data_IF_178730085662
#
_entry.id   IF_178730085662
#
_cell.length_a   1.000
_cell.length_b   1.000
_cell.length_c   1.000
_cell.angle_alpha   90.00
_cell.angle_beta   90.00
_cell.angle_gamma   90.00
#
_symmetry.space_group_name_H-M   'P 1'
#
loop_
_entity.id
_entity.type
_entity.pdbx_description
1 polymer ?
#
# COMPACT_ATOMS: atom_id res chain seq x y z
N UNK A 1 -10.38 1.08 8.23
CA UNK A 1 -10.10 0.08 7.54
C UNK A 1 -11.49 -0.50 6.81
N UNK A 2 -11.30 -1.06 5.57
CA UNK A 2 -12.84 -1.25 5.29
C UNK A 2 -12.29 -2.88 4.90
N UNK A 3 -12.74 -4.18 5.70
CA UNK A 3 -12.42 -5.44 4.98
C UNK A 3 -12.91 -5.79 3.92
N UNK A 4 -12.63 -6.16 2.53
CA UNK A 4 -13.10 -6.70 1.86
C UNK A 4 -13.10 -7.87 1.38
N UNK A 5 -14.42 -8.46 1.83
CA UNK A 5 -15.10 -9.73 1.58
C UNK A 5 -15.71 -10.30 0.27
N UNK A 6 -16.43 -8.89 0.30
CA UNK A 6 -17.76 -8.61 -0.75
C UNK A 6 -17.13 -6.90 -1.99
N UNK A 7 -17.01 -7.05 -2.84
CA UNK A 7 -16.63 -5.96 -3.60
C UNK A 7 -17.84 -4.87 -3.24
N UNK A 8 -18.93 -5.51 -3.69
CA UNK A 8 -20.29 -4.47 -3.42
C UNK A 8 -20.58 -3.96 -2.13
N UNK A 9 -20.38 -4.84 -0.92
CA UNK A 9 -20.75 -4.32 0.06
C UNK A 9 -19.90 -3.48 0.62
N UNK A 10 -18.59 -3.98 0.43
CA UNK A 10 -17.61 -3.06 0.78
C UNK A 10 -17.79 -1.83 0.28
N UNK A 11 -17.92 -1.41 -1.16
CA UNK A 11 -18.39 -0.02 -1.75
C UNK A 11 -19.69 0.54 -0.82
N UNK A 12 -20.72 -0.07 -0.72
CA UNK A 12 -21.34 0.48 0.15
C UNK A 12 -20.94 1.42 1.63
N UNK A 13 -20.38 0.67 1.98
CA UNK A 13 -20.01 1.00 3.24
C UNK A 13 -18.40 2.70 3.04
N UNK A 14 -18.27 2.12 1.75
CA UNK A 14 -16.90 3.20 1.36
C UNK A 14 -17.66 4.76 0.62
N UNK A 15 -18.49 4.60 0.21
CA UNK A 15 -19.75 5.13 -0.52
C UNK A 15 -20.29 6.12 0.84
N UNK A 16 -20.98 5.10 1.81
CA UNK A 16 -21.56 6.20 2.60
C UNK A 16 -20.49 6.54 3.45
N UNK A 17 -19.05 6.11 3.79
CA UNK A 17 -18.06 6.78 4.61
C UNK A 17 -17.57 7.82 3.91
N UNK A 18 -17.67 8.23 2.38
CA UNK A 18 -17.13 9.17 1.97
C UNK A 18 -18.33 10.24 1.70
N UNK A 19 -19.83 10.20 1.98
CA UNK A 19 -20.71 10.92 2.19
C UNK A 19 -20.95 11.70 3.55
N UNK A 20 -20.30 10.94 4.39
CA UNK A 20 -20.02 11.31 5.80
C UNK A 20 -18.86 12.31 6.06
N UNK A 21 -18.17 12.60 5.04
CA UNK A 21 -16.71 13.40 5.01
C UNK A 21 -15.78 12.51 4.89
N UNK A 22 -15.51 11.26 4.91
CA UNK A 22 -14.30 10.63 5.07
C UNK A 22 -13.67 11.13 3.63
N UNK A 23 -12.10 11.56 3.80
CA UNK A 23 -11.39 12.00 2.82
C UNK A 23 -10.11 10.77 2.21
N UNK A 24 -10.09 10.07 3.13
CA UNK A 24 -9.30 8.69 2.74
C UNK A 24 -10.00 7.28 3.01
N UNK A 25 -9.79 6.45 2.72
CA UNK A 25 -10.51 4.96 2.47
C UNK A 25 -9.18 4.36 2.82
N UNK A 26 -9.24 3.11 3.86
CA UNK A 26 -8.41 1.74 3.95
C UNK A 26 -9.10 0.51 3.64
N UNK A 27 -8.52 -0.28 2.39
CA UNK A 27 -9.14 -1.40 1.75
C UNK A 27 -8.44 -2.34 2.11
N UNK A 28 -8.82 -3.82 2.56
CA UNK A 28 -7.91 -4.54 2.70
C UNK A 28 -8.75 -5.40 1.21
N UNK A 29 -7.55 -5.08 0.49
CA UNK A 29 -8.02 -5.85 -0.64
C UNK A 29 -7.61 -7.13 -1.27
N UNK A 30 -7.18 -8.27 -0.33
CA UNK A 30 -6.94 -9.24 -0.19
C UNK A 30 -7.54 -10.47 -1.39
N UNK A 31 -8.82 -10.36 -1.84
CA UNK A 31 -9.83 -10.95 -2.44
C UNK A 31 -10.26 -10.18 -3.49
N UNK A 32 -9.80 -8.76 -3.91
CA UNK A 32 -9.45 -8.13 -5.22
C UNK A 32 -8.63 -9.14 -6.05
N UNK A 33 -9.10 -9.62 -7.16
CA UNK A 33 -8.09 -10.30 -7.96
C UNK A 33 -8.71 -9.99 -9.43
N UNK A 34 -9.90 -9.05 -9.43
CA UNK A 34 -10.26 -8.62 -11.05
C UNK A 34 -10.04 -7.41 -10.64
N UNK A 35 -9.96 -6.80 -12.30
CA UNK A 35 -10.43 -5.48 -12.77
C UNK A 35 -11.65 -4.94 -12.36
N UNK A 36 -12.89 -5.78 -12.64
CA UNK A 36 -14.18 -5.65 -12.58
C UNK A 36 -14.46 -6.04 -10.85
N UNK A 37 -14.14 -7.22 -9.94
CA UNK A 37 -14.21 -6.58 -8.96
C UNK A 37 -13.35 -5.35 -8.37
N UNK A 38 -12.42 -4.64 -8.68
CA UNK A 38 -11.59 -3.48 -8.35
C UNK A 38 -13.02 -2.53 -8.81
N UNK A 39 -12.99 -2.35 -10.28
CA UNK A 39 -14.12 -1.25 -10.50
C UNK A 39 -15.40 -1.03 -9.73
N UNK A 40 -16.13 -2.53 -8.78
CA UNK A 40 -16.89 -2.47 -8.46
C UNK A 40 -17.15 -1.98 -7.21
N UNK A 41 -15.78 -2.00 -6.57
CA UNK A 41 -15.71 -1.90 -4.84
C UNK A 41 -14.93 -0.57 -5.35
N UNK A 42 -14.87 0.40 -6.40
CA UNK A 42 -14.23 1.75 -6.74
C UNK A 42 -15.85 2.90 -7.23
N UNK A 43 -16.89 2.00 -7.54
CA UNK A 43 -17.69 2.79 -7.92
C UNK A 43 -17.98 3.79 -7.14
N UNK A 44 -18.41 4.97 -7.82
CA UNK A 44 -19.38 5.94 -7.49
C UNK A 44 -18.30 6.96 -6.43
N UNK A 45 -16.44 6.70 -6.24
CA UNK A 45 -15.48 7.20 -5.48
C UNK A 45 -14.92 8.28 -6.47
N UNK A 46 -14.80 9.11 -5.91
CA UNK A 46 -13.92 10.23 -6.73
C UNK A 46 -12.49 10.06 -6.67
N UNK A 47 -11.46 9.22 -7.53
CA UNK A 47 -10.19 9.05 -7.21
C UNK A 47 -9.13 10.09 -7.11
N UNK A 48 -10.08 11.41 -7.38
CA UNK A 48 -9.06 12.67 -7.40
C UNK A 48 -9.03 13.02 -6.01
N UNK A 49 -10.00 12.85 -5.36
CA UNK A 49 -10.10 14.12 -4.12
C UNK A 49 -10.46 13.06 -2.72
N UNK A 50 -10.23 11.34 -2.76
CA UNK A 50 -10.43 10.46 -1.91
C UNK A 50 -8.85 9.75 -2.30
N UNK A 51 -8.12 9.47 -1.47
CA UNK A 51 -7.16 8.80 -0.83
C UNK A 51 -7.61 7.43 -0.64
N UNK A 52 -6.91 6.68 -1.39
CA UNK A 52 -7.09 5.30 -1.50
C UNK A 52 -5.65 4.48 -1.08
N UNK A 53 -5.99 3.63 0.57
CA UNK A 53 -4.91 2.98 0.84
C UNK A 53 -5.24 1.74 0.58
N UNK A 54 -4.23 1.08 0.13
CA UNK A 54 -4.62 -0.56 0.20
C UNK A 54 -3.80 -1.34 1.49
N UNK A 55 -4.93 -2.23 2.04
CA UNK A 55 -4.11 -2.71 3.29
C UNK A 55 -4.08 -4.23 3.14
N UNK A 56 -3.45 -5.22 3.66
CA UNK A 56 -3.55 -7.34 3.52
C UNK A 56 -3.04 -7.34 2.17
N UNK A 57 -2.78 -6.72 1.45
CA UNK A 57 -2.28 -7.67 0.18
C UNK A 57 -0.77 -8.95 0.45
N UNK A 58 -1.04 -9.63 -0.11
CA UNK A 58 0.19 -10.75 0.10
C UNK A 58 1.42 -9.68 -1.16
N UNK A 59 1.03 -9.15 -2.02
CA UNK A 59 1.50 -8.60 -3.09
C UNK A 59 1.01 -7.49 -4.30
N UNK A 60 1.69 -6.36 -3.98
CA UNK A 60 1.16 -5.19 -4.45
C UNK A 60 0.85 -4.59 -5.17
N UNK A 61 1.34 -4.90 -6.63
CA UNK A 61 1.79 -4.90 -7.50
C UNK A 61 0.76 -5.12 -8.48
N UNK A 62 0.14 -6.49 -8.34
CA UNK A 62 -1.00 -6.53 -9.26
C UNK A 62 -2.34 -5.64 -8.81
N UNK A 63 -2.44 -5.44 -7.57
CA UNK A 63 -3.76 -4.57 -7.15
C UNK A 63 -3.56 -3.26 -7.56
N UNK A 64 -1.99 -2.75 -7.65
CA UNK A 64 -1.41 -1.43 -8.48
C UNK A 64 -2.01 -1.54 -10.08
N UNK A 65 -1.89 -2.08 -10.31
CA UNK A 65 -1.96 -2.32 -12.21
C UNK A 65 -3.74 -2.35 -12.18
N UNK A 66 -4.20 -3.50 -11.11
CA UNK A 66 -6.05 -3.33 -11.53
C UNK A 66 -7.00 -1.69 -10.98
N UNK A 67 -6.01 -1.17 -10.16
CA UNK A 67 -6.42 0.29 -9.78
C UNK A 67 -5.99 1.45 -11.19
N UNK A 68 -5.09 1.28 -11.54
CA UNK A 68 -4.56 1.71 -12.79
C UNK A 68 -5.37 1.65 -14.33
N UNK A 69 -5.75 0.20 -14.08
CA UNK A 69 -6.66 -0.29 -15.35
C UNK A 69 -8.11 0.65 -15.31
N UNK A 70 -8.84 0.23 -14.16
CA UNK A 70 -9.53 0.49 -13.92
C UNK A 70 -10.11 2.56 -14.03
N UNK A 71 -8.92 3.12 -13.48
CA UNK A 71 -8.73 4.67 -13.56
C UNK A 71 -8.84 5.16 -15.43
N UNK A 72 -7.68 4.39 -15.56
CA UNK A 72 -7.85 4.43 -17.43
C UNK A 72 -9.02 4.41 -17.68
N UNK A 73 -9.79 3.00 -17.81
CA UNK A 73 -11.27 3.03 -18.12
C UNK A 73 -12.55 4.50 -17.51
N UNK A 74 -12.02 4.64 -16.58
CA UNK A 74 -12.97 5.82 -16.14
C UNK A 74 -12.51 6.99 -16.78
N UNK A 75 -11.50 6.71 -17.69
CA UNK A 75 -11.25 8.43 -17.77
C UNK A 75 -10.15 9.14 -17.02
N UNK A 76 -10.27 8.71 -15.50
CA UNK A 76 -9.41 9.28 -14.29
C UNK A 76 -7.84 9.34 -14.69
N UNK A 77 -6.93 10.60 -14.31
CA UNK A 77 -5.83 10.40 -14.88
C UNK A 77 -5.14 9.99 -14.29
N UNK A 78 -4.37 8.48 -13.99
CA UNK A 78 -3.74 7.93 -13.03
C UNK A 78 -2.38 8.87 -11.85
N UNK A 79 -1.91 10.02 -12.51
CA UNK A 79 -1.04 10.81 -11.59
C UNK A 79 -1.82 11.79 -10.99
N UNK A 80 -3.05 12.11 -10.95
CA UNK A 80 -4.10 12.77 -9.85
C UNK A 80 -3.92 11.95 -8.71
N UNK A 81 -4.47 10.50 -8.85
CA UNK A 81 -4.49 9.51 -7.59
C UNK A 81 -4.02 9.19 -6.74
N UNK A 82 -4.02 9.48 -5.53
CA UNK A 82 -3.27 9.85 -3.85
C UNK A 82 -3.78 8.94 -2.90
N UNK A 83 -2.80 7.79 -2.38
CA UNK A 83 -2.94 6.18 -1.55
C UNK A 83 -1.82 6.45 -1.28
N UNK A 84 -1.82 5.44 -0.65
CA UNK A 84 -0.71 4.29 -0.18
C UNK A 84 -1.12 2.82 -0.09
N UNK A 85 0.10 2.03 -0.15
CA UNK A 85 0.41 0.70 0.08
C UNK A 85 0.75 -0.08 1.63
N UNK A 86 0.42 -0.66 2.19
CA UNK A 86 0.52 -1.41 3.61
C UNK A 86 2.04 -2.16 3.22
N UNK A 87 3.18 -2.10 2.29
CA UNK A 87 4.27 -2.90 1.76
C UNK A 87 5.19 -2.28 2.45
N UNK A 88 5.19 -3.56 4.22
CA UNK A 88 6.10 -3.79 4.90
C UNK A 88 6.81 -4.99 4.81
N UNK A 89 8.28 -5.40 4.16
CA UNK A 89 8.48 -5.84 4.26
C UNK A 89 8.91 -6.79 5.87
N UNK A 90 9.45 -5.75 6.73
CA UNK A 90 10.12 -6.69 7.73
C UNK A 90 8.72 -6.82 8.81
N UNK A 91 7.66 -6.61 8.23
CA UNK A 91 6.26 -6.54 9.30
C UNK A 91 5.83 -8.09 9.36
N UNK A 92 5.96 -9.03 8.25
CA UNK A 92 5.70 -10.17 7.52
C UNK A 92 6.99 -11.45 8.12
N UNK A 93 8.09 -11.01 8.00
CA UNK A 93 9.16 -11.59 8.69
C UNK A 93 9.10 -11.93 10.20
N UNK A 94 9.08 -10.11 10.54
CA UNK A 94 9.17 -10.43 12.31
C UNK A 94 7.61 -11.25 12.93
N UNK A 95 6.41 -11.35 12.05
CA UNK A 95 5.33 -11.85 12.47
C UNK A 95 5.45 -13.34 12.05
N UNK A 96 5.92 -14.06 11.23
CA UNK A 96 6.30 -15.47 11.12
C UNK A 96 7.92 -15.78 11.20
N UNK A 97 8.47 -15.15 11.52
CA UNK A 97 10.44 -15.64 11.56
C UNK A 97 10.67 -15.57 10.36
N UNK A 98 9.97 -15.36 9.14
CA UNK A 98 10.61 -15.78 7.66
C UNK A 98 10.13 -14.87 6.58
N UNK A 99 10.76 -14.13 5.67
CA UNK A 99 10.30 -13.67 4.94
C UNK A 99 9.65 -14.36 4.15
N UNK A 100 8.44 -13.37 3.20
CA UNK A 100 7.58 -14.23 2.55
C UNK A 100 8.27 -14.68 1.09
N UNK A 101 9.15 -15.78 0.62
CA UNK A 101 9.41 -16.14 -0.20
C UNK A 101 11.19 -16.40 0.18
N UNK A 102 11.96 -14.77 0.00
CA UNK A 102 13.34 -14.76 0.67
C UNK A 102 13.16 -13.14 0.65
N UNK A 103 13.86 -12.72 1.43
CA UNK A 103 14.43 -11.29 1.48
C UNK A 103 14.77 -10.69 -0.11
N UNK A 104 15.39 -11.36 -0.54
CA UNK A 104 15.88 -10.75 -1.82
C UNK A 104 14.91 -10.36 -2.68
N UNK A 105 13.82 -11.91 -2.82
CA UNK A 105 12.23 -11.49 -3.41
C UNK A 105 11.90 -10.20 -3.29
N UNK A 106 11.51 -9.78 -1.81
CA UNK A 106 10.66 -9.34 -1.03
C UNK A 106 11.36 -7.52 -1.93
N UNK A 107 12.90 -7.32 -1.67
CA UNK A 107 13.28 -6.16 -2.28
C UNK A 107 13.33 -6.29 -3.69
N UNK A 108 13.22 -7.02 -4.23
CA UNK A 108 13.41 -7.19 -5.83
C UNK A 108 11.73 -7.12 -5.87
N UNK A 109 10.46 -7.13 -5.34
CA UNK A 109 9.25 -7.08 -5.52
C UNK A 109 9.21 -5.38 -4.99
N UNK A 110 9.96 -4.80 -4.25
CA UNK A 110 9.75 -3.42 -3.56
C UNK A 110 10.45 -2.56 -5.00
N UNK A 111 11.49 -2.91 -5.92
CA UNK A 111 11.70 -2.25 -6.77
C UNK A 111 10.95 -1.71 -8.06
N UNK A 112 10.60 -3.21 -8.47
CA UNK A 112 9.34 -3.06 -9.07
C UNK A 112 8.13 -2.13 -8.60
N UNK A 113 7.72 -2.04 -7.17
CA UNK A 113 6.66 -1.70 -6.77
C UNK A 113 7.00 0.16 -7.16
N UNK A 114 8.25 0.34 -6.42
CA UNK A 114 8.51 1.55 -6.88
C UNK A 114 8.43 2.54 -8.06
N UNK A 115 9.28 1.63 -9.13
CA UNK A 115 9.33 2.23 -10.53
C UNK A 115 7.85 2.00 -11.40
N UNK A 116 6.79 1.31 -10.74
CA UNK A 116 5.39 1.44 -11.12
C UNK A 116 5.07 2.61 -10.65
N UNK A 117 5.10 2.86 -9.95
CA UNK A 117 4.29 4.24 -9.03
C UNK A 117 4.65 5.61 -9.53
N UNK A 118 6.08 5.20 -9.65
CA UNK A 118 7.21 6.46 -9.91
C UNK A 118 6.20 6.76 -11.37
N UNK A 119 6.13 6.04 -12.22
CA UNK A 119 5.63 6.28 -13.96
C UNK A 119 3.78 6.57 -13.51
N UNK A 120 3.26 5.38 -12.87
CA UNK A 120 1.48 5.13 -12.61
C UNK A 120 1.22 6.43 -11.63
N UNK A 121 1.63 6.45 -10.82
CA UNK A 121 0.69 6.82 -9.66
C UNK A 121 1.73 7.65 -8.75
N UNK A 122 2.57 8.85 -9.09
CA UNK A 122 3.34 9.62 -8.04
C UNK A 122 2.65 10.01 -7.21
N UNK A 123 1.73 10.29 -6.99
CA UNK A 123 1.19 10.88 -5.47
C UNK A 123 0.92 9.29 -4.63
N UNK A 124 1.13 7.99 -5.05
CA UNK A 124 0.95 7.42 -3.96
C UNK A 124 2.24 7.09 -3.37
N UNK A 125 2.48 6.23 -1.85
CA UNK A 125 3.55 5.95 -1.27
C UNK A 125 3.48 4.16 -1.45
N UNK A 126 5.05 3.91 -1.63
CA UNK A 126 5.07 2.65 -2.49
C UNK A 126 5.76 2.04 -0.65
N UNK A 127 5.63 2.12 0.32
CA UNK A 127 6.33 1.52 1.42
C UNK A 127 6.09 1.82 2.85
N UNK A 128 5.80 0.74 3.65
CA UNK A 128 5.40 1.51 4.88
C UNK A 128 6.11 1.08 5.93
N UNK A 129 6.79 1.64 7.28
CA UNK A 129 7.68 0.66 8.27
C UNK A 129 6.90 0.97 9.70
N UNK A 130 6.21 -0.23 9.88
CA UNK A 130 5.06 -0.31 11.13
C UNK A 130 5.51 -0.01 12.40
N UNK A 131 6.36 0.46 13.03
CA UNK A 131 6.40 0.38 14.42
C UNK A 131 5.86 0.02 15.41
N UNK A 132 4.31 0.29 15.23
CA UNK A 132 3.56 -0.28 16.17
C UNK A 132 3.32 -1.37 15.82
N UNK A 133 4.02 -2.65 15.50
CA UNK A 133 4.27 -3.63 15.09
C UNK A 133 5.42 -4.02 16.74
N UNK A 134 6.64 -3.37 16.58
CA UNK A 134 7.44 -3.37 17.97
C UNK A 134 6.92 -3.38 19.13
N UNK A 135 5.95 -2.02 19.19
CA UNK A 135 5.25 -1.57 20.30
C UNK A 135 4.86 -2.58 21.15
N UNK A 136 3.46 -3.34 19.74
CA UNK A 136 2.59 -4.24 20.15
C UNK A 136 3.40 -6.25 20.81
N UNK A 137 4.46 -6.30 20.47
CA UNK A 137 5.57 -6.77 21.30
C UNK A 137 6.17 -6.66 22.45
N UNK A 138 6.11 -6.03 23.26
CA UNK A 138 6.13 -5.11 24.71
C UNK A 138 7.58 -4.30 24.14
N UNK A 139 7.61 -4.00 23.10
CA UNK A 139 8.80 -2.48 23.15
C UNK A 139 8.30 -1.28 23.92
N UNK A 140 10.04 -1.06 24.78
CA UNK A 140 9.23 0.41 25.39
C UNK A 140 9.23 1.82 24.39
N UNK A 141 9.17 2.64 24.34
CA UNK A 141 8.59 4.23 23.57
C UNK A 141 9.79 4.53 23.02
N UNK A 142 10.96 4.28 23.55
CA UNK A 142 12.61 4.17 22.87
C UNK A 142 12.67 3.09 22.29
N UNK A 143 12.59 2.00 22.51
CA UNK A 143 13.10 0.75 21.76
C UNK A 143 12.31 1.08 20.18
N UNK A 144 11.01 0.99 20.30
CA UNK A 144 9.70 1.15 19.29
C UNK A 144 10.65 2.40 18.54
N UNK A 145 10.92 3.32 18.55
CA UNK A 145 11.08 4.54 17.92
C UNK A 145 12.67 3.94 17.06
N UNK A 146 13.87 3.59 18.21
CA UNK A 146 14.98 2.91 17.63
C UNK A 146 14.80 1.83 16.84
N UNK A 147 13.86 0.72 16.82
CA UNK A 147 13.76 -0.14 15.99
C UNK A 147 12.73 0.12 14.62
N UNK A 148 12.34 1.38 14.49
CA UNK A 148 11.46 1.94 13.61
C UNK A 148 12.31 2.74 13.26
N UNK A 149 13.45 3.56 13.32
CA UNK A 149 14.35 4.24 12.35
C UNK A 149 15.26 3.02 12.00
N UNK A 150 15.77 2.10 12.76
CA UNK A 150 16.73 0.99 12.33
C UNK A 150 16.21 0.51 10.80
N UNK A 151 15.17 -0.11 11.11
CA UNK A 151 14.51 -0.64 9.90
C UNK A 151 13.93 0.20 8.21
N UNK A 152 13.80 1.64 9.03
CA UNK A 152 13.93 2.77 7.75
C UNK A 152 14.86 2.69 7.26
N UNK A 153 16.13 2.85 8.06
CA UNK A 153 17.22 3.23 7.32
C UNK A 153 17.45 1.73 6.65
N UNK A 154 17.24 0.68 7.05
CA UNK A 154 18.00 -0.61 6.06
C UNK A 154 17.17 -0.42 5.27
N UNK A 155 16.06 -0.50 4.98
CA UNK A 155 15.21 -0.33 3.72
C UNK A 155 15.39 0.66 2.40
N UNK A 156 15.65 1.92 3.20
CA UNK A 156 16.33 2.98 2.38
C UNK A 156 17.68 2.79 2.10
N UNK A 157 18.71 1.97 2.68
CA UNK A 157 19.87 1.77 2.20
C UNK A 157 19.83 0.59 1.18
N UNK A 158 19.68 -0.46 1.16
CA UNK A 158 18.98 -1.71 0.07
C UNK A 158 18.45 -1.21 -1.21
N UNK A 159 17.44 -0.62 -0.95
CA UNK A 159 16.31 -0.24 -2.14
C UNK A 159 17.30 0.70 -2.95
N UNK A 160 18.26 2.06 -2.47
CA UNK A 160 19.09 3.04 -3.22
C UNK A 160 20.03 1.69 -3.53
N UNK A 161 20.94 0.90 -3.26
CA UNK A 161 22.12 0.10 -3.63
C UNK A 161 21.25 -0.70 -4.94
N UNK A 162 19.88 -0.86 -4.93
CA UNK A 162 19.10 -1.27 -6.12
C UNK A 162 18.86 -0.58 -6.69
N UNK A 163 19.38 0.75 -7.07
CA UNK A 163 19.04 1.96 -7.92
C UNK A 163 17.98 2.43 -7.94
N UNK A 164 16.94 2.52 -6.67
CA UNK A 164 16.24 3.52 -6.56
C UNK A 164 16.57 5.02 -5.88
N UNK A 165 15.74 5.68 -6.20
CA UNK A 165 15.92 7.08 -5.84
C UNK A 165 15.63 7.21 -4.45
N UNK A 166 16.87 7.50 -3.89
CA UNK A 166 16.25 7.92 -2.51
C UNK A 166 15.14 9.11 -2.09
N UNK A 167 14.98 9.73 -2.75
CA UNK A 167 13.90 10.79 -2.49
C UNK A 167 12.46 10.23 -2.66
N UNK A 168 12.26 9.37 -3.49
CA UNK A 168 11.31 8.36 -4.09
C UNK A 168 11.13 7.34 -2.61
N UNK A 169 12.07 6.97 -2.21
CA UNK A 169 11.88 5.89 -1.50
C UNK A 169 11.49 6.72 0.06
N UNK A 170 12.16 8.07 0.49
CA UNK A 170 11.66 8.65 1.40
C UNK A 170 10.50 9.40 1.33
N UNK A 171 9.62 9.07 0.25
CA UNK A 171 8.39 10.00 -0.15
C UNK A 171 7.03 9.25 0.61
#
# INVERSE_FOLDING_TARGET
DIAVKDAVEANRIAVDAVKRGATALGLCVREITTAEQMATLLKGIDLTKVKINFTCSKSYLPTLKLLVEVAKKQNVDTKEIAGSIDFDIFNYALKHGEFYGSEESNYAEAVEVINYIEAELPKFRALTVNGRMFHNAGSSIVQELGYTLAAANDLMANLTEKGCKVETVAS
#
